data_IF_679992982086
#
_entry.id   IF_679992982086
#
_cell.length_a   1.000
_cell.length_b   1.000
_cell.length_c   1.000
_cell.angle_alpha   90.00
_cell.angle_beta   90.00
_cell.angle_gamma   90.00
#
_symmetry.space_group_name_H-M   'P 1'
#
loop_
_entity.id
_entity.type
_entity.pdbx_description
1 polymer ?
#
# COMPACT_ATOMS: atom_id res chain seq x y z
N UNK A 1 -26.49 4.22 -5.25
CA UNK A 1 -25.14 5.57 -5.85
C UNK A 1 -25.01 5.49 -4.12
N UNK A 2 -23.79 4.65 -3.78
CA UNK A 2 -22.94 4.72 -2.87
C UNK A 2 -22.27 6.47 -2.49
N UNK A 3 -21.97 6.87 -1.63
CA UNK A 3 -21.35 8.29 -1.49
C UNK A 3 -19.54 7.73 -0.72
N UNK A 4 -19.21 7.78 -2.10
CA UNK A 4 -17.43 7.58 -1.56
C UNK A 4 -16.98 8.35 -0.68
N UNK A 5 -16.48 7.71 0.56
CA UNK A 5 -15.76 8.71 1.46
C UNK A 5 -14.17 9.35 0.86
N UNK A 6 -14.04 11.05 1.28
CA UNK A 6 -12.53 11.38 0.13
C UNK A 6 -11.59 11.23 1.67
N UNK A 7 -10.76 10.72 1.91
CA UNK A 7 -10.00 10.95 3.67
C UNK A 7 -9.17 11.50 2.62
N UNK A 8 -8.76 12.69 3.16
CA UNK A 8 -8.08 14.01 2.95
C UNK A 8 -6.84 13.84 4.21
N UNK A 9 -5.60 12.80 3.89
CA UNK A 9 -4.55 12.87 4.64
C UNK A 9 -4.26 14.28 4.90
N UNK A 10 -3.81 14.85 5.86
CA UNK A 10 -2.89 16.08 6.22
C UNK A 10 -1.61 16.30 5.62
N UNK A 11 -1.43 17.43 4.74
CA UNK A 11 -0.40 18.12 4.73
C UNK A 11 0.82 17.82 4.38
N UNK A 12 1.29 16.41 4.67
CA UNK A 12 2.87 16.49 4.89
C UNK A 12 3.38 14.82 4.25
N UNK A 13 2.41 14.28 3.23
CA UNK A 13 2.36 13.20 1.91
C UNK A 13 1.85 13.53 0.92
N UNK A 14 3.22 13.60 -0.27
CA UNK A 14 2.88 13.78 -1.64
C UNK A 14 2.06 12.60 -2.11
N UNK A 15 0.38 11.96 -1.56
CA UNK A 15 -0.13 10.92 -1.96
C UNK A 15 -1.55 11.42 -2.36
N UNK A 16 -1.78 11.40 -4.06
CA UNK A 16 -3.30 11.82 -4.70
C UNK A 16 -3.81 11.01 -3.43
N UNK A 17 -4.98 11.63 -3.57
CA UNK A 17 -6.31 11.48 -2.85
C UNK A 17 -7.09 10.16 -3.48
N UNK A 18 -7.21 9.12 -2.80
CA UNK A 18 -7.68 7.75 -2.79
C UNK A 18 -9.28 7.95 -2.36
N UNK A 19 -9.78 7.52 -3.47
CA UNK A 19 -11.65 7.73 -3.33
C UNK A 19 -11.49 5.93 -3.12
N UNK A 20 -11.90 6.03 -1.32
CA UNK A 20 -12.37 4.81 -0.85
C UNK A 20 -14.07 4.37 -0.39
N UNK A 21 -14.39 3.04 -0.81
CA UNK A 21 -15.88 2.67 -0.67
C UNK A 21 -15.85 2.65 0.57
N UNK A 22 -17.26 2.61 1.40
CA UNK A 22 -17.56 2.30 2.75
C UNK A 22 -17.51 1.24 2.92
N UNK A 23 -17.55 -0.17 2.07
CA UNK A 23 -17.30 -0.92 2.69
C UNK A 23 -15.55 -1.04 3.14
N UNK A 24 -14.92 -0.81 2.47
CA UNK A 24 -13.09 -0.81 2.07
C UNK A 24 -13.07 -0.05 3.66
N UNK A 25 -13.49 0.84 4.29
CA UNK A 25 -13.05 1.52 6.00
C UNK A 25 -13.60 0.74 6.53
N UNK A 26 -14.94 0.09 6.70
CA UNK A 26 -15.16 -1.21 7.52
C UNK A 26 -14.67 -2.01 8.19
N UNK A 27 -13.93 -2.68 6.80
CA UNK A 27 -13.24 -3.79 6.79
C UNK A 27 -12.12 -3.40 7.53
N UNK A 28 -11.52 -2.29 7.46
CA UNK A 28 -10.02 -1.34 7.98
C UNK A 28 -10.69 -1.26 9.17
N UNK A 29 -11.26 -0.84 9.85
CA UNK A 29 -11.77 -0.62 10.85
C UNK A 29 -11.92 -1.75 11.60
N UNK A 30 -12.57 -3.05 11.29
CA UNK A 30 -12.18 -4.30 11.79
C UNK A 30 -11.12 -5.01 11.80
N UNK A 31 -10.30 -4.47 11.04
CA UNK A 31 -8.93 -4.78 11.42
C UNK A 31 -8.32 -4.27 12.10
N UNK A 32 -8.58 -2.99 12.36
CA UNK A 32 -7.78 -2.53 13.60
C UNK A 32 -8.05 -2.91 14.68
N UNK A 33 -9.82 -3.33 15.10
CA UNK A 33 -10.24 -3.59 16.25
C UNK A 33 -9.57 -4.97 16.41
N UNK A 34 -9.65 -5.75 15.64
CA UNK A 34 -8.94 -7.03 15.64
C UNK A 34 -7.34 -7.33 16.13
N UNK A 35 -6.72 -6.17 15.86
CA UNK A 35 -4.85 -6.29 15.84
C UNK A 35 -4.67 -5.40 17.23
N UNK A 36 -6.11 -4.23 17.62
CA UNK A 36 -5.84 -3.50 18.54
C UNK A 36 -5.62 -4.32 20.34
N UNK A 37 -4.71 -3.99 21.32
CA UNK A 37 -4.15 -4.16 22.37
C UNK A 37 -4.80 -3.36 23.30
N UNK A 38 -5.47 -3.76 24.31
CA UNK A 38 -6.08 -2.89 25.48
C UNK A 38 -5.08 -1.99 26.37
N UNK A 39 -3.41 -2.27 26.19
CA UNK A 39 -2.66 -2.27 27.51
C UNK A 39 -1.44 -2.34 26.47
N UNK A 40 -0.01 -2.12 26.65
CA UNK A 40 1.02 -2.56 26.17
C UNK A 40 2.23 -3.37 27.35
N UNK A 41 1.23 -3.86 27.89
CA UNK A 41 1.98 -4.98 29.16
C UNK A 41 2.50 -6.20 28.68
N UNK A 42 3.79 -6.79 28.95
CA UNK A 42 3.67 -7.82 28.39
C UNK A 42 5.95 -7.98 28.04
N UNK A 43 6.32 -9.10 27.93
CA UNK A 43 7.94 -8.93 27.84
C UNK A 43 8.54 -8.21 26.33
N UNK A 44 7.36 -8.40 25.46
CA UNK A 44 7.68 -8.03 24.18
C UNK A 44 8.11 -6.09 24.32
N UNK A 45 7.12 -5.39 25.43
CA UNK A 45 7.26 -3.79 25.52
C UNK A 45 8.20 -3.84 26.66
N UNK A 46 9.01 -3.18 25.65
CA UNK A 46 10.14 -2.68 26.20
C UNK A 46 10.38 -0.97 26.47
N UNK A 47 10.83 -0.47 27.82
CA UNK A 47 10.44 0.97 28.11
C UNK A 47 12.44 1.44 28.39
N UNK A 48 12.84 1.34 26.53
CA UNK A 48 14.38 1.42 25.87
C UNK A 48 14.59 2.78 26.79
N UNK A 49 14.04 3.69 26.74
CA UNK A 49 14.33 5.19 27.62
C UNK A 49 14.46 5.27 28.63
N UNK A 50 13.59 4.79 29.70
CA UNK A 50 14.28 4.55 31.19
C UNK A 50 15.34 3.74 31.27
N UNK A 51 15.88 2.67 30.95
CA UNK A 51 16.28 1.53 31.01
C UNK A 51 18.04 2.32 30.33
N UNK A 52 18.05 3.09 29.60
CA UNK A 52 19.13 3.60 28.88
C UNK A 52 19.56 4.72 30.06
N UNK A 53 18.32 5.55 30.15
CA UNK A 53 18.61 6.96 31.61
C UNK A 53 19.20 6.29 32.96
N UNK A 54 19.22 5.08 33.17
CA UNK A 54 19.50 4.44 34.48
C UNK A 54 20.74 4.16 34.12
N UNK A 55 21.01 4.00 33.14
CA UNK A 55 22.62 2.94 32.46
C UNK A 55 23.41 4.29 32.75
N UNK A 56 23.11 5.84 32.33
CA UNK A 56 23.90 6.83 32.30
C UNK A 56 23.76 7.34 33.46
N UNK A 57 22.99 7.51 34.55
CA UNK A 57 23.13 7.48 36.07
C UNK A 57 24.25 6.78 36.88
N UNK A 58 23.93 5.53 36.69
CA UNK A 58 24.79 4.95 36.99
C UNK A 58 26.18 4.67 36.89
N UNK A 59 26.60 4.87 35.52
CA UNK A 59 27.90 4.93 34.56
C UNK A 59 27.95 6.85 35.49
N UNK A 60 27.85 7.91 35.77
CA UNK A 60 28.15 8.76 36.31
C UNK A 60 28.04 8.98 37.89
N UNK A 61 27.56 7.53 38.62
CA UNK A 61 27.58 7.82 39.70
C UNK A 61 29.02 6.68 39.85
N UNK A 62 29.52 6.53 39.20
CA UNK A 62 30.65 5.35 39.48
C UNK A 62 32.04 6.17 38.53
N UNK A 63 31.61 7.39 37.84
CA UNK A 63 32.93 7.83 37.58
C UNK A 63 33.39 7.11 35.92
N UNK A 64 32.01 6.21 35.75
CA UNK A 64 32.84 5.45 34.23
C UNK A 64 31.95 6.37 33.19
N UNK A 65 32.73 5.26 32.04
CA UNK A 65 32.33 5.46 30.66
C UNK A 65 30.83 5.74 30.39
N UNK A 66 30.09 6.72 29.43
CA UNK A 66 28.78 6.79 29.25
C UNK A 66 28.65 5.21 28.12
N UNK A 67 27.42 4.85 27.92
CA UNK A 67 27.66 4.01 27.84
C UNK A 67 27.33 4.83 26.09
N UNK A 68 27.61 3.52 25.03
CA UNK A 68 27.18 4.18 23.53
C UNK A 68 25.59 3.93 23.17
N UNK A 69 25.01 4.75 22.74
CA UNK A 69 23.55 4.34 21.67
C UNK A 69 24.03 2.95 20.88
N UNK A 70 22.66 2.47 20.65
CA UNK A 70 22.55 1.02 19.76
C UNK A 70 22.94 2.06 18.09
N UNK A 71 23.81 1.53 17.51
CA UNK A 71 23.36 1.85 15.28
C UNK A 71 22.08 1.56 15.07
N UNK A 72 21.27 2.54 14.94
CA UNK A 72 19.88 2.05 13.84
C UNK A 72 20.14 0.69 12.54
N UNK A 73 19.83 -0.51 12.88
CA UNK A 73 19.87 -1.29 12.06
C UNK A 73 19.01 -1.13 10.75
N UNK A 74 20.31 -0.53 9.80
CA UNK A 74 19.86 -0.82 8.78
C UNK A 74 19.03 -1.63 8.10
N UNK A 75 17.65 -1.90 8.02
CA UNK A 75 16.67 -2.98 7.10
C UNK A 75 16.99 -2.98 5.88
N UNK A 76 17.59 -3.66 4.92
CA UNK A 76 17.44 -3.29 3.42
C UNK A 76 15.81 -3.56 3.32
N UNK A 77 15.12 -2.48 3.15
CA UNK A 77 13.64 -2.93 2.96
C UNK A 77 13.82 -3.34 1.37
N UNK A 78 13.45 -4.58 1.05
CA UNK A 78 12.93 -5.32 -0.41
C UNK A 78 12.25 -4.60 -1.37
N UNK A 79 12.32 -3.21 -2.13
CA UNK A 79 11.64 -2.58 -3.03
C UNK A 79 11.17 -3.52 -4.05
N UNK A 80 10.66 -4.15 -3.82
CA UNK A 80 9.79 -4.96 -5.09
C UNK A 80 9.21 -3.77 -5.67
N UNK A 81 10.09 -4.59 -7.18
CA UNK A 81 9.24 -3.03 -8.49
C UNK A 81 8.05 -3.93 -8.70
N UNK A 82 7.04 -3.19 -7.86
CA UNK A 82 5.01 -3.08 -8.25
C UNK A 82 4.82 -3.60 -9.78
N UNK A 83 5.46 -2.69 -10.56
CA UNK A 83 5.03 -2.10 -11.57
C UNK A 83 5.79 -3.68 -12.63
N UNK A 84 7.24 -4.15 -12.03
CA UNK A 84 7.09 -5.46 -12.92
C UNK A 84 6.17 -6.32 -12.40
N UNK A 85 5.95 -6.53 -11.35
CA UNK A 85 5.20 -7.77 -10.68
C UNK A 85 4.02 -7.49 -11.64
N UNK A 86 3.33 -6.69 -11.36
CA UNK A 86 1.99 -6.42 -12.06
C UNK A 86 2.23 -6.70 -13.57
N UNK A 87 2.50 -6.11 -14.73
CA UNK A 87 3.48 -6.89 -15.47
C UNK A 87 3.47 -8.38 -15.51
N UNK A 88 3.98 -8.74 -15.06
CA UNK A 88 3.98 -10.46 -15.32
C UNK A 88 2.37 -10.95 -14.74
N UNK A 89 1.73 -10.43 -13.73
CA UNK A 89 0.55 -10.68 -13.68
C UNK A 89 -0.58 -10.62 -14.53
N UNK A 90 -0.40 -9.91 -15.51
CA UNK A 90 -0.98 -9.28 -16.80
C UNK A 90 -0.90 -10.67 -17.58
N UNK A 91 0.27 -10.53 -17.78
CA UNK A 91 1.23 -11.46 -18.95
C UNK A 91 0.53 -13.11 -18.70
N UNK A 92 0.52 -13.33 -17.28
CA UNK A 92 0.12 -14.92 -17.11
C UNK A 92 -1.51 -14.90 -17.31
N UNK A 93 -1.74 -13.97 -17.00
CA UNK A 93 -3.82 -13.76 -17.05
C UNK A 93 -4.22 -13.55 -18.66
N UNK A 94 -3.16 -13.42 -19.65
CA UNK A 94 -3.53 -12.97 -21.17
C UNK A 94 -2.85 -14.42 -21.82
N UNK A 95 -2.09 -14.71 -20.87
CA UNK A 95 -1.48 -16.50 -21.65
C UNK A 95 -2.44 -17.47 -21.34
N UNK A 96 -3.53 -17.09 -19.91
CA UNK A 96 -4.06 -18.63 -19.88
C UNK A 96 -5.49 -18.15 -20.44
N UNK A 97 -5.55 -16.88 -21.17
CA UNK A 97 -7.14 -16.68 -22.05
C UNK A 97 -6.74 -17.18 -23.33
N UNK A 98 -5.64 -17.69 -23.72
CA UNK A 98 -5.17 -18.32 -25.25
C UNK A 98 -5.32 -16.94 -26.17
N UNK A 99 -5.31 -15.74 -25.87
CA UNK A 99 -4.62 -14.52 -26.87
C UNK A 99 -3.40 -14.46 -27.42
N UNK A 100 -3.26 -14.77 -28.48
CA UNK A 100 -2.05 -14.86 -30.18
C UNK A 100 -2.02 -13.66 -30.39
N UNK A 101 -1.87 -12.86 -30.04
CA UNK A 101 -1.67 -11.22 -31.01
C UNK A 101 -2.15 -11.60 -32.57
N UNK A 102 -3.03 -10.65 -32.68
CA UNK A 102 -3.67 -10.97 -33.89
C UNK A 102 -4.08 -9.24 -33.99
N UNK A 103 -3.37 -8.64 -35.33
CA UNK A 103 -3.67 -6.90 -35.33
C UNK A 103 -4.57 -6.75 -36.05
N UNK A 104 -5.48 -6.34 -35.61
CA UNK A 104 -7.05 -6.37 -36.18
C UNK A 104 -6.96 -5.27 -37.27
N UNK A 105 -6.52 -5.39 -38.64
CA UNK A 105 -6.92 -4.55 -39.43
C UNK A 105 -8.06 -3.70 -39.92
N UNK A 106 -8.51 -2.67 -40.26
CA UNK A 106 -9.71 -2.15 -39.83
C UNK A 106 -10.67 -2.47 -41.52
N UNK A 107 -11.83 -2.91 -41.34
CA UNK A 107 -12.52 -3.38 -42.09
C UNK A 107 -13.05 -1.86 -42.56
N UNK A 108 -13.30 -1.27 -43.75
CA UNK A 108 -13.91 -0.22 -44.38
C UNK A 108 -15.19 -0.10 -44.34
N UNK A 109 -16.07 0.63 -44.44
CA UNK A 109 -17.84 0.73 -44.23
C UNK A 109 -18.19 0.71 -45.87
N UNK A 110 -19.02 -0.38 -46.20
CA UNK A 110 -19.70 -1.01 -47.59
C UNK A 110 -21.06 0.46 -47.49
N UNK A 111 -20.87 1.49 -48.40
CA UNK A 111 -21.67 1.95 -48.88
C UNK A 111 -22.82 1.47 -50.11
N UNK A 112 -24.46 1.23 -49.45
CA UNK A 112 -24.99 1.28 -50.71
C UNK A 112 -26.25 1.93 -50.68
N UNK A 113 -26.88 2.87 -51.36
CA UNK A 113 -27.77 3.82 -51.57
C UNK A 113 -29.24 3.65 -51.42
N UNK A 114 -30.64 4.32 -51.02
CA UNK A 114 -31.55 4.03 -51.21
C UNK A 114 -32.51 5.31 -52.30
N UNK A 115 -32.69 4.13 -53.41
CA UNK A 115 -34.28 4.69 -53.85
C UNK A 115 -34.75 3.38 -54.92
N UNK A 116 -35.90 3.11 -54.72
CA UNK A 116 -36.88 2.98 -55.81
C UNK A 116 -38.27 3.16 -55.46
N UNK A 117 -38.50 4.30 -55.34
CA UNK A 117 -39.82 5.21 -55.60
C UNK A 117 -40.75 4.24 -56.45
N UNK A 118 -42.32 3.55 -56.24
CA UNK A 118 -43.18 3.29 -57.04
C UNK A 118 -44.22 4.27 -56.67
N UNK A 119 -45.27 3.78 -57.72
CA UNK A 119 -46.72 4.97 -57.40
C UNK A 119 -46.85 6.52 -57.22
#
# INVERSE_FOLDING_TARGET
MGRGVTLAVSKNRHQPPVQLDEDEVDEAVALIEAMTRDDLTGPEFIDRYTEALHAVIEAKQEDRQQPQAPEPTARPGQLVDLMATLQQSVDKARAARGATDVPEAPAKPAKKAPSRRAS
#
